data_IF_957665094735
#
_entry.id   IF_957665094735
#
_cell.length_a   1.000
_cell.length_b   1.000
_cell.length_c   1.000
_cell.angle_alpha   90.00
_cell.angle_beta   90.00
_cell.angle_gamma   90.00
#
_symmetry.space_group_name_H-M   'P 1'
#
loop_
_entity.id
_entity.type
_entity.pdbx_description
1 polymer ?
#
# COMPACT_ATOMS: atom_id res chain seq x y z
N UNK A 1 -61.71 3.54 -15.19
CA UNK A 1 -60.40 4.08 -14.22
C UNK A 1 -60.33 3.52 -12.77
N UNK A 2 -60.19 2.89 -12.45
CA UNK A 2 -59.20 3.46 -11.05
C UNK A 2 -57.78 3.23 -11.34
N UNK A 3 -56.91 4.26 -10.97
CA UNK A 3 -55.29 4.37 -10.76
C UNK A 3 -55.83 4.42 -9.71
N UNK A 4 -55.37 3.20 -8.68
CA UNK A 4 -55.07 2.67 -7.65
C UNK A 4 -53.14 2.27 -7.27
N UNK A 5 -52.67 3.45 -7.02
CA UNK A 5 -51.26 3.33 -6.23
C UNK A 5 -50.87 2.82 -5.24
N UNK A 6 -50.18 1.83 -5.33
CA UNK A 6 -49.92 0.69 -4.45
C UNK A 6 -48.84 0.79 -3.75
N UNK A 7 -48.18 1.98 -4.09
CA UNK A 7 -47.46 2.99 -3.02
C UNK A 7 -48.02 4.05 -1.97
N UNK A 8 -49.27 4.35 -2.01
CA UNK A 8 -49.78 5.14 -0.51
C UNK A 8 -49.96 4.60 0.35
N UNK A 9 -48.92 3.25 1.11
CA UNK A 9 -49.02 2.89 2.52
C UNK A 9 -47.80 2.57 2.86
N UNK A 10 -46.74 3.42 2.28
CA UNK A 10 -45.35 3.31 2.74
C UNK A 10 -45.26 4.68 3.20
N UNK A 11 -45.78 6.04 3.43
CA UNK A 11 -45.58 7.39 3.60
C UNK A 11 -45.89 7.99 5.35
N UNK A 12 -46.65 6.88 5.55
CA UNK A 12 -47.19 6.23 7.26
C UNK A 12 -45.79 6.03 8.25
N UNK A 13 -45.04 5.42 8.11
CA UNK A 13 -44.27 4.97 8.84
C UNK A 13 -42.81 5.98 9.42
N UNK A 14 -42.71 7.06 9.08
CA UNK A 14 -41.70 8.08 8.80
C UNK A 14 -41.89 8.98 9.93
N UNK A 15 -42.76 8.95 10.50
CA UNK A 15 -43.56 10.32 11.43
C UNK A 15 -44.12 9.83 12.77
N UNK A 16 -43.07 8.81 13.53
CA UNK A 16 -42.94 8.42 14.44
C UNK A 16 -41.88 8.09 15.49
N UNK A 17 -40.95 8.94 15.35
CA UNK A 17 -39.63 8.71 16.43
C UNK A 17 -38.93 10.20 16.13
N UNK A 18 -39.52 10.95 16.83
CA UNK A 18 -38.48 11.90 17.45
C UNK A 18 -39.00 12.47 18.80
N UNK A 19 -37.62 12.04 19.28
CA UNK A 19 -37.41 12.98 20.78
C UNK A 19 -36.14 11.69 21.77
N UNK A 20 -34.97 11.98 22.00
CA UNK A 20 -34.62 12.12 23.15
C UNK A 20 -33.38 11.68 23.46
N UNK A 21 -32.32 12.60 23.20
CA UNK A 21 -30.86 12.59 24.14
C UNK A 21 -29.74 12.91 22.78
N UNK A 22 -28.80 14.14 23.17
CA UNK A 22 -28.06 14.55 23.64
C UNK A 22 -27.06 14.28 23.64
N UNK A 23 -25.49 14.71 22.76
CA UNK A 23 -24.13 14.69 23.00
C UNK A 23 -23.51 13.64 22.93
N UNK A 24 -22.75 13.80 21.92
CA UNK A 24 -21.45 13.58 21.63
C UNK A 24 -21.20 13.47 20.01
N UNK A 25 -20.28 14.55 20.23
CA UNK A 25 -19.13 14.36 18.31
C UNK A 25 -17.92 13.01 19.14
N UNK A 26 -18.33 12.48 18.47
CA UNK A 26 -17.50 10.96 18.14
C UNK A 26 -16.88 11.76 16.98
N UNK A 27 -15.74 12.08 17.68
CA UNK A 27 -14.07 12.44 16.88
C UNK A 27 -13.68 10.91 16.75
N UNK A 28 -13.64 9.85 15.35
CA UNK A 28 -13.48 9.44 14.91
C UNK A 28 -11.78 9.33 15.20
N UNK A 29 -10.94 9.72 15.79
CA UNK A 29 -9.72 9.51 16.32
C UNK A 29 -9.26 8.18 15.45
N UNK A 30 -8.99 7.96 14.61
CA UNK A 30 -8.17 6.76 14.01
C UNK A 30 -6.52 6.55 15.34
N UNK A 31 -6.39 6.06 16.28
CA UNK A 31 -5.50 5.69 16.79
C UNK A 31 -4.77 5.01 16.24
N UNK A 32 -4.00 4.78 15.00
CA UNK A 32 -2.93 4.59 14.62
C UNK A 32 -1.92 3.83 15.65
N UNK A 33 -2.13 2.91 16.20
CA UNK A 33 -1.19 2.99 17.54
C UNK A 33 0.11 2.60 16.87
N UNK A 34 1.40 3.21 17.36
CA UNK A 34 2.92 3.20 17.04
C UNK A 34 3.19 1.96 17.49
N UNK A 35 3.17 1.09 16.66
CA UNK A 35 4.18 -0.23 17.36
C UNK A 35 5.24 -0.33 17.17
N UNK A 36 5.40 0.18 18.23
CA UNK A 36 6.49 0.18 18.96
C UNK A 36 7.30 -1.04 18.97
N UNK A 37 7.77 -1.36 17.91
CA UNK A 37 8.94 -1.97 17.80
C UNK A 37 10.06 -2.20 18.77
N UNK A 38 10.10 -2.32 20.09
CA UNK A 38 10.62 -2.62 21.45
C UNK A 38 10.91 -4.38 21.24
N UNK A 39 12.91 -3.83 20.52
CA UNK A 39 13.97 -4.67 20.80
C UNK A 39 13.70 -5.59 21.78
N UNK A 40 13.55 -6.63 20.64
CA UNK A 40 13.73 -7.95 20.68
C UNK A 40 15.46 -8.27 20.98
N UNK A 41 15.91 -7.39 21.73
CA UNK A 41 17.90 -7.69 22.57
C UNK A 41 17.40 -8.74 23.24
N UNK A 42 17.59 -10.13 23.09
CA UNK A 42 17.72 -11.05 23.55
C UNK A 42 18.55 -11.97 22.36
N UNK A 43 19.49 -11.66 22.06
CA UNK A 43 20.40 -12.80 21.80
C UNK A 43 20.85 -13.42 22.96
N UNK A 44 20.72 -14.53 23.06
CA UNK A 44 21.38 -15.44 23.84
C UNK A 44 22.39 -15.66 23.05
N UNK A 45 24.05 -15.24 23.04
CA UNK A 45 25.12 -14.65 22.33
C UNK A 45 25.94 -15.93 23.25
N UNK A 46 25.17 -17.19 22.70
CA UNK A 46 26.17 -18.48 22.86
C UNK A 46 27.27 -18.25 21.86
N UNK A 47 28.36 -18.48 21.84
CA UNK A 47 29.51 -18.33 21.01
C UNK A 47 30.47 -19.69 20.07
N UNK A 48 28.96 -20.52 20.99
CA UNK A 48 29.97 -21.84 20.03
C UNK A 48 28.38 -22.80 19.11
N UNK A 49 27.18 -22.11 19.55
CA UNK A 49 26.13 -22.40 18.60
C UNK A 49 26.40 -21.92 17.14
N UNK A 50 26.53 -23.39 16.22
CA UNK A 50 26.30 -23.42 15.02
C UNK A 50 25.33 -22.12 14.43
N UNK A 51 26.04 -21.08 13.53
CA UNK A 51 24.72 -20.24 13.30
C UNK A 51 23.94 -20.78 12.17
N UNK A 52 22.46 -20.22 12.08
CA UNK A 52 21.75 -21.34 11.10
C UNK A 52 22.67 -21.27 9.60
N UNK A 53 22.49 -22.67 9.21
CA UNK A 53 23.56 -23.36 7.91
C UNK A 53 22.92 -22.31 6.59
N UNK A 54 21.74 -21.41 6.85
CA UNK A 54 21.55 -20.33 6.02
C UNK A 54 21.36 -18.99 6.32
N UNK A 55 22.32 -18.25 5.83
CA UNK A 55 22.11 -16.76 6.04
C UNK A 55 20.47 -16.75 5.43
N UNK A 56 19.83 -15.85 6.44
CA UNK A 56 18.21 -15.46 5.91
C UNK A 56 18.42 -14.10 5.32
N UNK A 57 18.14 -14.22 3.63
CA UNK A 57 17.25 -13.26 2.82
C UNK A 57 18.59 -12.16 2.76
N UNK A 58 19.81 -11.89 2.22
CA UNK A 58 20.71 -10.60 2.07
C UNK A 58 19.46 -9.38 1.41
N UNK A 59 18.61 -9.12 1.68
CA UNK A 59 17.94 -7.52 1.17
C UNK A 59 18.41 -6.83 2.50
N UNK A 60 18.84 -5.36 2.10
CA UNK A 60 18.65 -4.75 3.22
C UNK A 60 17.74 -3.75 2.61
N UNK A 61 16.81 -3.35 3.38
CA UNK A 61 15.67 -2.56 4.01
C UNK A 61 15.92 -0.79 3.59
N UNK A 62 15.64 -0.50 2.60
CA UNK A 62 15.96 1.16 1.98
C UNK A 62 14.42 2.18 1.98
N UNK A 63 14.22 2.98 2.65
CA UNK A 63 13.19 3.91 2.49
C UNK A 63 13.58 5.19 1.20
N UNK A 64 12.29 4.99 0.83
CA UNK A 64 13.05 6.58 -0.74
C UNK A 64 12.10 7.55 -0.31
N UNK A 65 11.98 8.31 -0.70
CA UNK A 65 10.96 10.05 -0.69
C UNK A 65 10.69 9.66 -2.36
N UNK A 66 9.34 9.59 -2.22
CA UNK A 66 8.92 9.73 -3.69
C UNK A 66 7.56 10.51 -3.58
N UNK A 67 7.38 11.57 -4.46
CA UNK A 67 6.32 12.08 -4.65
C UNK A 67 4.76 11.00 -5.09
N UNK A 68 3.84 11.55 -4.26
CA UNK A 68 2.48 10.85 -4.44
C UNK A 68 2.31 10.81 -5.53
N UNK A 69 2.25 11.49 -6.44
CA UNK A 69 1.77 11.50 -8.27
C UNK A 69 2.55 10.29 -8.85
N UNK A 70 3.57 10.17 -8.66
CA UNK A 70 4.76 9.54 -9.09
C UNK A 70 4.44 8.03 -8.70
N UNK A 71 4.01 7.37 -7.33
CA UNK A 71 3.83 6.19 -6.75
C UNK A 71 2.95 5.71 -6.94
N UNK A 72 1.52 6.74 -7.70
CA UNK A 72 0.44 6.26 -7.87
C UNK A 72 0.72 5.53 -9.35
N UNK A 73 1.57 6.07 -10.49
CA UNK A 73 2.18 5.36 -11.85
C UNK A 73 2.50 4.43 -11.17
N UNK A 74 3.88 4.05 -10.38
CA UNK A 74 4.29 3.02 -9.60
C UNK A 74 3.15 1.92 -10.02
N UNK A 75 2.31 2.22 -9.47
CA UNK A 75 1.26 0.72 -9.27
C UNK A 75 0.65 0.26 -10.51
N UNK A 76 0.20 1.34 -11.51
CA UNK A 76 0.09 0.49 -12.54
C UNK A 76 1.11 0.31 -13.21
N UNK A 77 2.40 0.61 -13.34
CA UNK A 77 3.51 -0.08 -13.93
C UNK A 77 4.08 -1.25 -13.06
N UNK A 78 3.39 -1.65 -11.95
CA UNK A 78 3.64 -2.78 -11.39
C UNK A 78 2.60 -3.98 -11.74
N UNK A 79 1.32 -3.87 -11.98
CA UNK A 79 0.45 -4.10 -12.51
C UNK A 79 0.26 -5.04 -14.09
N UNK A 80 1.04 -3.51 -14.84
CA UNK A 80 1.44 -4.27 -16.01
C UNK A 80 2.05 -5.20 -16.10
N UNK A 81 3.50 -4.90 -15.28
CA UNK A 81 5.02 -6.34 -14.95
C UNK A 81 3.78 -7.31 -14.62
N UNK A 82 2.89 -7.68 -14.27
CA UNK A 82 2.17 -8.64 -13.63
C UNK A 82 1.88 -9.15 -14.53
N UNK A 83 1.07 -8.44 -15.58
CA UNK A 83 0.37 -8.43 -16.55
C UNK A 83 1.02 -9.89 -17.72
N UNK A 84 2.01 -8.74 -18.10
CA UNK A 84 2.97 -9.34 -19.27
C UNK A 84 3.79 -10.66 -18.67
N UNK A 85 4.41 -10.46 -17.12
CA UNK A 85 4.85 -12.12 -16.54
C UNK A 85 3.44 -12.76 -16.57
N UNK A 86 2.30 -12.55 -16.26
CA UNK A 86 1.26 -13.67 -16.54
C UNK A 86 0.80 -14.27 -17.56
N UNK A 87 0.93 -13.57 -18.87
CA UNK A 87 0.29 -13.75 -20.26
C UNK A 87 1.71 -14.62 -20.98
N UNK A 88 2.74 -14.39 -21.04
CA UNK A 88 4.18 -14.61 -21.53
C UNK A 88 4.87 -15.45 -20.71
N UNK A 89 4.97 -15.46 -19.60
CA UNK A 89 5.94 -16.50 -19.02
C UNK A 89 5.01 -17.54 -18.00
N UNK A 90 3.58 -17.31 -17.72
CA UNK A 90 2.83 -17.83 -16.54
C UNK A 90 3.34 -17.84 -15.15
N UNK A 91 4.23 -16.62 -15.11
CA UNK A 91 3.96 -16.29 -13.37
C UNK A 91 3.54 -15.85 -12.74
N UNK A 92 3.04 -15.76 -11.68
CA UNK A 92 1.89 -15.29 -10.94
C UNK A 92 2.70 -14.83 -9.52
N UNK A 93 1.76 -14.36 -8.56
CA UNK A 93 2.00 -13.86 -7.61
C UNK A 93 3.20 -13.10 -7.17
N UNK A 94 3.52 -11.93 -7.98
CA UNK A 94 4.46 -10.91 -8.34
C UNK A 94 4.62 -10.58 -6.84
N UNK A 95 6.14 -10.88 -5.92
CA UNK A 95 6.51 -10.06 -4.99
C UNK A 95 6.42 -8.35 -5.42
N UNK A 96 6.44 -7.63 -4.33
CA UNK A 96 6.61 -6.36 -4.52
C UNK A 96 8.24 -6.01 -4.01
N UNK A 97 9.14 -7.11 -3.30
CA UNK A 97 10.38 -7.28 -3.17
C UNK A 97 10.92 -7.65 -4.79
N UNK A 98 10.11 -8.74 -5.54
CA UNK A 98 10.83 -8.71 -6.43
C UNK A 98 10.95 -7.51 -8.16
N UNK A 99 9.61 -7.35 -7.81
CA UNK A 99 9.12 -6.16 -8.37
C UNK A 99 10.14 -4.45 -8.49
N UNK A 100 10.81 -4.59 -7.12
CA UNK A 100 11.56 -3.16 -6.49
C UNK A 100 12.70 -3.96 -7.06
N UNK A 101 13.29 -5.27 -6.38
CA UNK A 101 14.46 -5.50 -6.98
C UNK A 101 14.92 -5.09 -8.71
N UNK A 102 13.96 -5.95 -9.51
CA UNK A 102 13.39 -5.84 -10.59
C UNK A 102 14.31 -4.02 -10.95
N UNK A 103 12.96 -3.44 -10.34
CA UNK A 103 13.33 -2.09 -11.06
C UNK A 103 14.36 -0.97 -10.25
N UNK A 104 14.99 -1.55 -9.54
CA UNK A 104 16.52 -0.60 -8.88
C UNK A 104 17.61 -1.15 -10.20
N UNK A 105 17.19 -2.78 -10.04
CA UNK A 105 18.58 -3.31 -11.33
C UNK A 105 18.53 -2.75 -12.64
N UNK A 106 17.17 -2.43 -13.05
CA UNK A 106 16.53 -1.60 -14.69
C UNK A 106 17.34 -0.16 -14.01
N UNK A 107 16.96 0.76 -13.43
CA UNK A 107 17.62 2.09 -13.05
C UNK A 107 19.21 2.32 -12.91
N UNK A 108 19.70 0.89 -12.26
CA UNK A 108 21.21 0.74 -12.44
C UNK A 108 21.48 0.41 -13.67
N UNK A 109 21.21 0.01 -14.51
CA UNK A 109 21.36 -0.23 -16.04
C UNK A 109 21.29 0.89 -16.88
N UNK A 110 20.64 1.78 -16.49
CA UNK A 110 19.93 3.15 -16.82
C UNK A 110 20.73 4.58 -16.32
N UNK A 111 21.53 4.76 -16.14
CA UNK A 111 21.93 5.91 -15.28
C UNK A 111 21.62 7.21 -15.72
N UNK A 112 21.44 7.28 -17.02
CA UNK A 112 21.88 8.44 -18.23
C UNK A 112 19.74 8.53 -17.98
N UNK A 113 19.43 7.88 -17.87
CA UNK A 113 17.70 8.06 -17.92
C UNK A 113 17.40 8.92 -16.77
N UNK A 114 18.27 8.58 -15.17
CA UNK A 114 17.67 8.97 -14.01
C UNK A 114 18.43 10.05 -13.97
N UNK A 115 19.69 10.28 -14.69
CA UNK A 115 19.85 11.64 -14.62
C UNK A 115 19.27 12.79 -15.62
N UNK A 116 18.83 12.29 -16.31
CA UNK A 116 17.95 12.97 -17.11
C UNK A 116 16.29 13.67 -16.79
N UNK A 117 15.50 12.19 -16.38
CA UNK A 117 14.69 12.95 -14.76
C UNK A 117 14.93 13.82 -14.17
N UNK A 118 16.19 14.22 -13.39
CA UNK A 118 16.76 14.78 -12.27
C UNK A 118 16.76 16.29 -12.88
N UNK A 119 17.39 16.56 -14.12
CA UNK A 119 17.32 17.79 -15.03
C UNK A 119 15.85 18.19 -15.20
N UNK A 120 15.47 17.50 -15.60
CA UNK A 120 13.63 17.67 -16.27
C UNK A 120 13.00 18.18 -15.01
N UNK A 121 13.29 17.27 -13.58
CA UNK A 121 12.57 18.15 -12.18
C UNK A 121 12.46 19.46 -12.25
N UNK A 122 14.16 19.56 -12.33
CA UNK A 122 14.61 20.68 -11.54
C UNK A 122 14.18 22.14 -12.79
N UNK A 123 14.48 21.81 -13.96
CA UNK A 123 13.89 22.86 -14.89
C UNK A 123 12.11 23.12 -14.85
N UNK A 124 11.60 22.82 -14.30
CA UNK A 124 10.10 22.50 -13.42
C UNK A 124 9.93 23.38 -12.26
N UNK A 125 11.00 23.46 -11.73
CA UNK A 125 10.95 24.31 -10.54
C UNK A 125 11.40 25.55 -10.66
#
# INVERSE_FOLDING_TARGET
MPDENRFSGLADVVDADEEAGDDAEATEANDEEPVSESDAETALDDPSAPGPAFEFEETTAKSVYVRPETLSVLDDAEFEVESVLRRDHDVRDLTGREFHDALVRVAAAHPEAVAELVLEARETE
#
